data_IF_072778730094
#
_entry.id   IF_072778730094
#
_cell.length_a   1.000
_cell.length_b   1.000
_cell.length_c   1.000
_cell.angle_alpha   90.00
_cell.angle_beta   90.00
_cell.angle_gamma   90.00
#
_symmetry.space_group_name_H-M   'P 1'
#
loop_
_entity.id
_entity.type
_entity.pdbx_description
1 polymer ?
#
# COMPACT_ATOMS: atom_id res chain seq x y z
N UNK A 1 -33.96 -8.86 -26.56
CA UNK A 1 -32.72 -9.52 -25.95
C UNK A 1 -31.72 -8.50 -26.79
N UNK A 2 -31.73 -8.02 -27.66
CA UNK A 2 -30.79 -6.84 -28.64
C UNK A 2 -31.01 -5.46 -27.88
N UNK A 3 -31.49 -4.72 -27.16
CA UNK A 3 -31.38 -4.03 -26.34
C UNK A 3 -30.59 -3.99 -24.91
N UNK A 4 -30.58 -5.29 -24.38
CA UNK A 4 -29.57 -5.77 -23.51
C UNK A 4 -28.34 -5.82 -24.12
N UNK A 5 -28.04 -6.88 -24.81
CA UNK A 5 -27.16 -6.51 -25.84
C UNK A 5 -25.84 -5.69 -25.81
N UNK A 6 -27.14 -4.71 -26.35
CA UNK A 6 -26.37 -3.24 -26.62
C UNK A 6 -25.88 -2.38 -25.22
N UNK A 7 -26.98 -2.96 -24.23
CA UNK A 7 -26.36 -2.30 -22.86
C UNK A 7 -24.75 -2.63 -22.17
N UNK A 8 -24.85 -4.33 -22.03
CA UNK A 8 -23.99 -5.14 -22.58
C UNK A 8 -22.20 -4.59 -23.22
N UNK A 9 -22.19 -4.30 -24.46
CA UNK A 9 -21.61 -3.60 -24.74
C UNK A 9 -21.20 -2.51 -24.82
N UNK A 10 -22.01 -1.39 -24.23
CA UNK A 10 -21.57 -0.01 -24.11
C UNK A 10 -20.68 0.38 -22.70
N UNK A 11 -21.25 -0.83 -22.01
CA UNK A 11 -20.80 -0.90 -20.35
C UNK A 11 -19.34 -1.61 -20.55
N UNK A 12 -19.42 -2.76 -21.61
CA UNK A 12 -17.76 -3.05 -22.30
C UNK A 12 -16.87 -2.19 -22.67
N UNK A 13 -17.61 -0.80 -23.75
CA UNK A 13 -16.48 -0.30 -24.03
C UNK A 13 -16.62 1.19 -22.94
N UNK A 14 -16.77 1.11 -21.75
CA UNK A 14 -16.97 2.62 -21.23
C UNK A 14 -18.48 3.66 -21.02
N UNK A 15 -18.56 3.52 -22.46
CA UNK A 15 -19.30 4.14 -22.72
C UNK A 15 -20.68 4.84 -21.55
N UNK A 16 -21.00 4.03 -21.16
CA UNK A 16 -22.07 4.09 -19.93
C UNK A 16 -22.19 5.78 -19.05
N UNK A 17 -21.12 6.84 -18.86
CA UNK A 17 -21.29 7.86 -18.62
C UNK A 17 -21.46 8.72 -19.51
N UNK A 18 -21.49 9.10 -21.14
CA UNK A 18 -21.27 9.79 -21.48
C UNK A 18 -22.96 10.49 -21.74
N UNK A 19 -24.08 9.41 -21.56
CA UNK A 19 -25.00 10.25 -21.25
C UNK A 19 -26.16 11.17 -20.67
N UNK A 20 -25.31 11.41 -19.39
CA UNK A 20 -25.98 11.04 -17.94
C UNK A 20 -25.49 12.75 -17.68
N UNK A 21 -24.80 14.09 -17.86
CA UNK A 21 -24.29 14.83 -17.49
C UNK A 21 -23.91 16.00 -18.51
N UNK A 22 -24.60 16.11 -19.44
CA UNK A 22 -24.67 17.12 -20.89
C UNK A 22 -25.95 17.53 -20.69
N UNK A 23 -26.49 18.17 -19.59
CA UNK A 23 -27.33 19.41 -19.90
C UNK A 23 -27.16 20.70 -21.06
N UNK A 24 -26.64 20.49 -21.93
CA UNK A 24 -26.59 21.03 -23.23
C UNK A 24 -27.73 22.88 -22.66
N UNK A 25 -27.16 23.64 -21.49
CA UNK A 25 -27.82 24.93 -21.42
C UNK A 25 -26.78 25.53 -22.66
N UNK A 26 -27.43 25.99 -23.47
CA UNK A 26 -26.56 27.33 -24.86
C UNK A 26 -26.22 28.19 -23.76
N UNK A 27 -25.22 27.85 -22.80
CA UNK A 27 -24.61 29.38 -22.89
C UNK A 27 -23.72 29.91 -23.82
N UNK A 28 -24.00 31.26 -24.00
CA UNK A 28 -23.86 32.23 -24.94
C UNK A 28 -22.31 32.17 -25.55
N UNK A 29 -21.21 31.54 -24.76
CA UNK A 29 -19.84 32.10 -24.55
C UNK A 29 -19.14 31.34 -24.96
N UNK A 30 -19.01 31.25 -26.43
CA UNK A 30 -17.68 30.48 -27.23
C UNK A 30 -16.77 30.26 -26.31
N UNK A 31 -15.78 31.13 -25.67
CA UNK A 31 -15.13 31.37 -25.07
C UNK A 31 -14.72 29.91 -24.21
N UNK A 32 -15.90 29.77 -23.38
CA UNK A 32 -16.41 28.49 -22.13
C UNK A 32 -16.50 27.36 -22.67
N UNK A 33 -16.84 26.62 -24.30
CA UNK A 33 -17.11 26.18 -24.40
C UNK A 33 -15.72 25.57 -25.21
N UNK A 34 -14.34 26.53 -25.93
CA UNK A 34 -13.64 26.29 -26.00
C UNK A 34 -12.41 25.74 -24.95
N UNK A 35 -12.91 26.25 -24.17
CA UNK A 35 -11.81 26.03 -22.45
C UNK A 35 -12.47 24.67 -22.24
N UNK A 36 -13.83 24.26 -22.48
CA UNK A 36 -14.54 23.21 -21.68
C UNK A 36 -13.92 21.77 -22.55
N UNK A 37 -13.60 22.64 -23.97
CA UNK A 37 -13.13 21.35 -25.26
C UNK A 37 -11.51 20.90 -24.77
N UNK A 38 -10.94 22.07 -24.78
CA UNK A 38 -9.73 22.10 -24.60
C UNK A 38 -9.56 21.07 -23.26
N UNK A 39 -10.27 21.19 -21.86
CA UNK A 39 -10.25 20.43 -20.69
C UNK A 39 -10.78 19.41 -21.24
N UNK A 40 -11.76 18.32 -21.88
CA UNK A 40 -12.17 17.49 -21.97
C UNK A 40 -11.21 16.75 -23.29
N UNK A 41 -10.48 17.15 -23.74
CA UNK A 41 -9.32 16.92 -24.65
C UNK A 41 -7.45 16.38 -23.46
N UNK A 42 -7.69 17.21 -22.50
CA UNK A 42 -6.90 16.66 -21.97
C UNK A 42 -7.24 15.45 -20.68
N UNK A 43 -8.30 15.58 -20.38
CA UNK A 43 -8.88 14.50 -19.74
C UNK A 43 -9.07 12.98 -19.67
N UNK A 44 -7.91 12.01 -18.85
CA UNK A 44 -7.80 10.64 -19.57
C UNK A 44 -9.48 10.01 -19.14
N UNK A 45 -10.26 9.45 -20.02
CA UNK A 45 -10.92 8.45 -19.60
C UNK A 45 -10.64 7.17 -19.19
N UNK A 46 -10.62 6.55 -18.25
CA UNK A 46 -9.87 5.58 -17.49
C UNK A 46 -10.38 4.38 -17.97
N UNK A 47 -12.10 4.44 -18.21
CA UNK A 47 -13.09 3.41 -18.43
C UNK A 47 -12.37 2.89 -19.72
N UNK A 48 -12.86 3.72 -20.47
CA UNK A 48 -12.10 3.46 -22.02
C UNK A 48 -11.02 2.90 -21.91
N UNK A 49 -9.36 3.56 -21.59
CA UNK A 49 -8.43 3.33 -21.17
C UNK A 49 -7.66 1.78 -21.37
N UNK A 50 -8.88 1.66 -20.24
CA UNK A 50 -8.81 -0.07 -19.92
C UNK A 50 -10.01 -0.96 -20.66
N UNK A 51 -11.30 -0.09 -21.26
CA UNK A 51 -11.73 -0.92 -21.96
C UNK A 51 -10.51 -1.26 -23.67
N UNK A 52 -9.94 -0.22 -23.97
CA UNK A 52 -9.13 -0.40 -25.25
C UNK A 52 -7.72 -1.38 -24.69
N UNK A 53 -7.53 -1.49 -23.60
CA UNK A 53 -6.18 -2.30 -23.25
C UNK A 53 -6.52 -3.55 -23.01
N UNK A 54 -7.98 -3.72 -22.75
CA UNK A 54 -8.92 -5.06 -23.00
C UNK A 54 -8.71 -5.69 -24.38
N UNK A 55 -9.28 -4.98 -25.53
CA UNK A 55 -8.88 -5.38 -26.65
C UNK A 55 -8.15 -5.13 -27.21
N UNK A 56 -7.33 -4.42 -27.08
CA UNK A 56 -5.48 -4.69 -27.49
C UNK A 56 -4.86 -6.17 -27.36
N UNK A 57 -5.68 -6.77 -25.55
CA UNK A 57 -4.94 -8.07 -25.30
C UNK A 57 -5.80 -8.90 -26.24
N UNK A 58 -7.05 -8.72 -26.35
CA UNK A 58 -7.81 -9.67 -27.13
C UNK A 58 -7.27 -9.82 -28.39
N UNK A 59 -6.31 -9.36 -29.44
CA UNK A 59 -6.26 -8.92 -30.75
C UNK A 59 -4.84 -9.17 -30.47
N UNK A 60 -4.30 -10.27 -30.83
CA UNK A 60 -2.99 -11.45 -31.14
C UNK A 60 -1.89 -10.39 -31.70
N UNK A 61 -1.81 -9.14 -29.97
CA UNK A 61 -0.22 -8.71 -30.30
C UNK A 61 0.14 -8.81 -29.20
N UNK A 62 1.08 -10.03 -28.60
CA UNK A 62 2.19 -9.31 -27.89
C UNK A 62 3.08 -8.22 -28.33
N UNK A 63 3.05 -7.56 -27.34
CA UNK A 63 4.20 -6.62 -27.95
C UNK A 63 5.48 -7.08 -27.77
N UNK A 64 5.73 -7.12 -29.39
CA UNK A 64 7.34 -7.26 -29.36
C UNK A 64 8.09 -6.24 -28.65
N UNK A 65 8.57 -6.54 -27.59
CA UNK A 65 9.99 -6.25 -26.65
C UNK A 65 11.09 -6.84 -27.95
N UNK A 66 11.43 -6.56 -29.26
CA UNK A 66 12.91 -6.59 -29.58
C UNK A 66 13.85 -6.18 -28.74
N UNK A 67 14.25 -6.56 -27.73
CA UNK A 67 15.79 -7.18 -27.60
C UNK A 67 16.10 -8.96 -28.24
N UNK A 68 16.54 -8.69 -29.23
CA UNK A 68 17.19 -10.02 -30.02
C UNK A 68 18.30 -9.16 -29.48
N UNK A 69 18.79 -10.15 -28.38
CA UNK A 69 19.93 -10.49 -27.97
C UNK A 69 20.34 -11.12 -26.81
N UNK A 70 20.58 -12.69 -27.38
CA UNK A 70 21.62 -14.03 -27.08
C UNK A 70 20.54 -14.34 -25.87
N UNK A 71 20.42 -16.05 -26.52
CA UNK A 71 19.88 -17.19 -25.06
C UNK A 71 20.91 -17.27 -23.92
N UNK A 72 22.01 -16.77 -24.37
CA UNK A 72 22.78 -16.82 -23.27
C UNK A 72 22.79 -16.23 -21.50
N UNK A 73 21.65 -15.24 -21.74
CA UNK A 73 20.87 -14.17 -20.67
C UNK A 73 19.71 -15.41 -19.85
N UNK A 74 19.35 -15.90 -20.59
CA UNK A 74 18.03 -16.94 -19.36
C UNK A 74 18.72 -18.23 -18.94
N UNK A 75 19.82 -17.83 -18.40
CA UNK A 75 21.05 -18.75 -18.08
C UNK A 75 20.46 -18.48 -15.79
N UNK A 76 19.88 -19.53 -15.72
CA UNK A 76 19.68 -18.98 -14.16
C UNK A 76 21.01 -18.99 -13.24
N UNK A 77 21.79 -18.35 -12.59
CA UNK A 77 22.76 -17.89 -12.22
C UNK A 77 22.77 -17.61 -10.50
N UNK A 78 23.43 -18.08 -9.81
CA UNK A 78 23.46 -17.48 -8.11
C UNK A 78 24.07 -16.37 -8.25
N UNK A 79 23.49 -15.26 -7.76
CA UNK A 79 24.15 -14.03 -7.73
C UNK A 79 23.87 -13.43 -5.89
N UNK A 80 24.77 -12.56 -5.21
CA UNK A 80 24.85 -11.83 -4.31
C UNK A 80 24.19 -10.68 -4.58
N UNK A 81 22.93 -10.34 -3.56
CA UNK A 81 21.77 -9.42 -3.75
C UNK A 81 22.84 -8.52 -3.16
N UNK A 82 22.36 -6.81 -3.17
CA UNK A 82 22.96 -5.95 -2.21
C UNK A 82 22.67 -5.76 -0.66
N UNK A 83 21.80 -6.79 -0.16
CA UNK A 83 21.53 -7.07 1.13
C UNK A 83 22.52 -8.06 1.34
N UNK A 84 23.10 -8.45 0.82
CA UNK A 84 24.33 -9.48 0.70
C UNK A 84 23.53 -11.42 1.21
N UNK A 85 22.50 -11.31 0.66
CA UNK A 85 22.13 -12.46 0.27
C UNK A 85 22.10 -13.29 -0.38
N UNK A 86 22.55 -14.77 -0.74
CA UNK A 86 22.20 -15.58 -2.48
C UNK A 86 21.05 -15.90 -2.79
N UNK A 87 21.03 -15.12 -4.15
CA UNK A 87 19.90 -15.08 -4.96
C UNK A 87 20.29 -16.02 -5.83
N UNK A 88 19.07 -16.38 -6.68
CA UNK A 88 19.04 -17.12 -8.14
C UNK A 88 17.93 -16.36 -8.98
N UNK A 89 18.69 -15.77 -10.10
CA UNK A 89 18.48 -15.09 -10.93
C UNK A 89 18.97 -15.41 -12.32
N UNK A 90 18.55 -14.09 -13.44
CA UNK A 90 19.27 -14.37 -14.90
C UNK A 90 20.24 -13.91 -14.67
N UNK A 91 21.22 -14.16 -15.38
CA UNK A 91 22.93 -13.00 -15.45
C UNK A 91 22.61 -11.52 -15.37
N UNK A 92 21.38 -11.27 -16.34
CA UNK A 92 21.56 -9.77 -16.62
C UNK A 92 21.43 -9.05 -14.71
N UNK A 93 19.92 -9.86 -14.27
CA UNK A 93 19.93 -9.34 -12.87
C UNK A 93 21.44 -9.67 -11.78
N UNK A 94 22.19 -10.19 -11.97
CA UNK A 94 23.65 -10.83 -11.44
C UNK A 94 24.11 -9.72 -11.94
N UNK A 95 24.56 -9.17 -13.33
CA UNK A 95 24.83 -8.00 -13.73
C UNK A 95 24.60 -6.51 -12.94
N UNK A 96 23.53 -6.28 -13.04
CA UNK A 96 22.86 -5.68 -12.33
C UNK A 96 22.88 -5.39 -10.68
N UNK A 97 23.11 -6.32 -10.23
CA UNK A 97 23.59 -6.69 -8.57
C UNK A 97 25.18 -6.32 -8.43
N UNK A 98 25.75 -6.67 -9.13
CA UNK A 98 27.19 -6.39 -9.26
C UNK A 98 27.68 -5.05 -9.36
N UNK A 99 27.29 -4.11 -10.52
CA UNK A 99 27.33 -2.81 -10.71
C UNK A 99 26.85 -1.93 -9.52
N UNK A 100 25.65 -2.72 -9.06
CA UNK A 100 25.43 -1.63 -7.73
C UNK A 100 26.05 -1.73 -6.61
N UNK A 101 26.99 -3.10 -6.42
CA UNK A 101 27.60 -3.69 -5.98
C UNK A 101 29.30 -2.44 -5.21
N UNK A 102 29.51 -2.25 -6.78
CA UNK A 102 30.60 -1.06 -7.53
C UNK A 102 30.19 0.14 -6.88
N UNK A 103 29.13 0.34 -7.29
CA UNK A 103 29.32 1.86 -6.72
C UNK A 103 28.75 2.25 -5.76
N UNK A 104 28.27 1.37 -4.62
CA UNK A 104 28.24 1.60 -3.55
C UNK A 104 29.54 1.43 -2.50
N UNK A 105 30.40 0.38 -2.97
CA UNK A 105 31.70 0.61 -2.74
C UNK A 105 32.98 1.87 -2.56
N UNK A 106 32.73 2.08 -4.25
CA UNK A 106 32.94 3.62 -4.14
C UNK A 106 32.56 4.97 -3.55
N UNK A 107 31.17 4.95 -3.35
CA UNK A 107 30.48 6.16 -2.55
C UNK A 107 30.71 6.04 -0.96
N UNK A 108 31.26 4.63 -0.72
CA UNK A 108 31.70 4.47 0.97
C UNK A 108 32.85 4.94 1.16
N UNK A 109 33.92 5.21 -0.25
CA UNK A 109 35.30 6.09 0.41
C UNK A 109 34.93 7.87 0.42
N UNK A 110 33.56 8.04 -0.61
CA UNK A 110 33.41 9.53 -1.25
C UNK A 110 32.63 10.27 -0.16
N UNK A 111 31.82 9.42 0.37
CA UNK A 111 30.85 10.13 1.30
C UNK A 111 30.70 10.84 2.93
N UNK A 112 31.84 10.29 3.64
CA UNK A 112 32.57 10.55 5.12
C UNK A 112 33.59 11.46 5.15
N UNK A 113 34.15 11.72 4.30
CA UNK A 113 34.55 13.49 4.78
C UNK A 113 34.46 14.46 6.10
N UNK A 114 33.03 14.22 6.13
CA UNK A 114 32.05 15.37 7.10
C UNK A 114 31.74 14.80 8.03
N UNK A 115 31.73 13.46 8.42
CA UNK A 115 31.42 12.60 9.22
C UNK A 115 32.45 12.29 10.73
N UNK A 116 32.23 12.31 11.72
CA UNK A 116 33.48 12.21 12.96
C UNK A 116 33.46 10.81 12.85
N UNK A 117 34.61 10.10 13.26
CA UNK A 117 35.30 8.97 13.20
C UNK A 117 34.06 8.09 14.17
N UNK A 118 33.60 7.04 14.02
CA UNK A 118 32.59 6.27 15.01
C UNK A 118 33.29 6.37 16.18
N UNK A 119 33.20 6.36 17.12
CA UNK A 119 34.06 6.06 18.48
C UNK A 119 34.31 4.42 18.71
N UNK A 120 35.16 3.75 19.29
CA UNK A 120 35.90 2.33 19.42
C UNK A 120 34.79 2.09 20.19
N UNK A 121 34.63 2.63 21.58
CA UNK A 121 34.25 2.24 22.46
C UNK A 121 32.82 2.12 22.78
N UNK A 122 31.67 1.36 21.31
CA UNK A 122 30.11 0.80 21.57
C UNK A 122 29.71 0.36 22.61
N UNK A 123 28.64 0.63 23.21
CA UNK A 123 28.23 -0.40 24.67
C UNK A 123 27.50 -1.22 23.07
N UNK A 124 27.73 -2.74 23.58
CA UNK A 124 26.52 -3.56 22.77
C UNK A 124 25.87 -4.21 23.81
N UNK A 125 24.51 -4.52 23.29
CA UNK A 125 23.48 -5.54 23.81
C UNK A 125 22.92 -4.43 24.89
N UNK A 126 21.80 -4.79 26.02
CA UNK A 126 20.92 -4.90 27.16
C UNK A 126 22.13 -4.21 28.33
N UNK A 127 22.47 -2.83 27.73
CA UNK A 127 23.53 -3.14 28.85
C UNK A 127 22.95 -1.76 29.64
N UNK A 128 21.92 -2.13 31.00
CA UNK A 128 21.55 -0.90 31.63
C UNK A 128 22.44 0.01 32.82
N UNK A 129 22.82 1.24 32.46
CA UNK A 129 23.47 1.76 32.80
C UNK A 129 22.68 2.24 33.83
N UNK A 130 22.78 1.62 35.36
CA UNK A 130 22.17 1.41 36.66
C UNK A 130 22.79 2.40 37.60
N UNK A 131 23.94 3.34 37.13
CA UNK A 131 25.13 3.75 37.86
C UNK A 131 24.46 5.37 37.15
N UNK A 132 24.32 5.40 36.13
CA UNK A 132 24.05 6.88 35.60
C UNK A 132 23.39 7.70 36.09
N UNK A 133 22.82 7.10 37.12
CA UNK A 133 21.31 8.02 38.55
C UNK A 133 22.02 7.60 39.39
N UNK A 134 23.07 7.29 40.28
CA UNK A 134 23.13 7.78 41.27
C UNK A 134 23.66 9.50 41.93
N UNK A 135 22.20 10.31 42.19
CA UNK A 135 22.89 11.48 42.64
C UNK A 135 23.31 11.44 43.68
N UNK A 136 23.93 12.15 44.01
CA UNK A 136 24.93 12.58 45.62
C UNK A 136 24.19 12.92 45.86
N UNK A 137 24.02 13.00 47.55
CA UNK A 137 23.18 12.94 48.58
C UNK A 137 22.67 14.89 48.53
N UNK A 138 23.56 15.68 48.24
CA UNK A 138 23.20 17.53 47.65
C UNK A 138 22.04 17.48 46.77
N UNK A 139 23.10 16.52 45.44
CA UNK A 139 21.89 16.62 44.37
C UNK A 139 20.33 15.89 44.44
N UNK A 140 20.56 15.19 45.10
CA UNK A 140 18.94 14.54 45.66
C UNK A 140 18.67 15.72 46.47
N UNK A 141 18.50 16.30 47.48
CA UNK A 141 18.14 17.32 47.95
C UNK A 141 17.80 18.66 47.26
N UNK A 142 18.98 18.98 46.34
CA UNK A 142 18.28 19.89 45.67
C UNK A 142 17.09 19.89 44.85
N UNK A 143 17.30 18.31 44.03
CA UNK A 143 16.10 18.16 43.19
C UNK A 143 14.91 17.54 44.24
N UNK A 144 15.01 17.35 45.54
CA UNK A 144 13.93 17.16 45.99
C UNK A 144 13.14 19.24 46.31
N UNK A 145 13.96 19.63 46.49
CA UNK A 145 13.41 21.28 46.83
C UNK A 145 12.89 21.68 45.73
N UNK A 146 13.55 21.55 44.62
CA UNK A 146 12.78 21.91 43.21
C UNK A 146 11.40 21.40 42.93
N UNK A 147 11.49 20.13 43.37
CA UNK A 147 9.91 19.18 43.48
C UNK A 147 9.48 20.20 44.31
N UNK A 148 9.54 20.30 45.19
CA UNK A 148 8.56 21.26 46.33
C UNK A 148 8.40 22.73 45.68
N UNK A 149 9.25 23.00 44.81
CA UNK A 149 8.93 24.06 44.75
C UNK A 149 8.17 24.46 43.24
N UNK A 150 7.89 23.14 42.52
CA UNK A 150 7.66 22.90 41.39
C UNK A 150 5.92 23.59 41.58
N UNK A 151 5.53 24.26 40.65
CA UNK A 151 3.81 24.44 41.00
C UNK A 151 3.24 23.27 40.69
N UNK A 152 2.47 22.93 41.57
CA UNK A 152 1.31 21.82 41.50
C UNK A 152 -0.17 22.08 41.02
N UNK A 153 -0.19 23.57 40.70
CA UNK A 153 -1.58 24.08 40.45
C UNK A 153 -1.79 22.43 39.72
N UNK A 154 -3.34 22.25 39.65
CA UNK A 154 -3.65 21.31 39.21
C UNK A 154 -3.70 21.73 36.93
N UNK A 155 -3.23 21.03 36.48
CA UNK A 155 -3.52 20.66 35.06
C UNK A 155 -4.06 21.96 33.99
N UNK A 156 -3.02 23.00 33.38
CA UNK A 156 -3.54 24.03 32.41
C UNK A 156 -4.97 23.61 32.24
N UNK A 157 -5.87 24.79 31.87
CA UNK A 157 -7.19 24.67 31.92
C UNK A 157 -7.34 23.84 30.78
N UNK A 158 -8.76 22.82 30.82
CA UNK A 158 -9.25 22.20 29.75
C UNK A 158 -9.47 22.69 28.67
N UNK A 159 -8.27 23.34 27.90
CA UNK A 159 -8.27 24.04 26.51
C UNK A 159 -8.31 23.43 25.79
N UNK A 160 -9.58 23.43 24.96
CA UNK A 160 -10.13 21.96 23.74
C UNK A 160 -10.04 22.91 22.56
N UNK A 161 -9.67 22.63 21.30
CA UNK A 161 -8.76 22.67 20.43
C UNK A 161 -10.34 23.12 19.68
N UNK A 162 -10.26 24.93 19.47
CA UNK A 162 -10.97 25.93 18.94
C UNK A 162 -10.62 25.49 16.66
N UNK A 163 -12.02 24.73 16.55
CA UNK A 163 -12.09 24.69 14.99
C UNK A 163 -12.35 26.04 14.66
N UNK A 164 -12.55 26.93 14.79
CA UNK A 164 -13.33 28.51 13.86
C UNK A 164 -11.71 29.35 14.34
N UNK A 165 -10.51 29.09 15.26
CA UNK A 165 -9.41 29.33 15.80
C UNK A 165 -8.62 29.74 14.71
N UNK A 166 -8.16 28.41 13.26
CA UNK A 166 -7.22 28.14 12.71
C UNK A 166 -7.94 27.32 11.68
N UNK A 167 -7.64 27.67 10.48
CA UNK A 167 -7.79 27.28 9.12
C UNK A 167 -7.18 25.87 8.61
N UNK A 168 -7.07 24.93 9.61
CA UNK A 168 -6.33 23.86 9.14
C UNK A 168 -7.55 22.71 8.54
N UNK A 169 -8.96 23.23 8.85
CA UNK A 169 -9.96 22.17 8.15
C UNK A 169 -10.66 21.20 6.74
N UNK A 170 -9.31 22.70 5.60
CA UNK A 170 -9.64 22.54 4.57
C UNK A 170 -9.12 21.37 3.44
N UNK A 171 -9.16 19.73 4.16
CA UNK A 171 -8.32 19.48 3.73
C UNK A 171 -8.71 17.75 3.98
N UNK A 172 -9.14 17.33 5.21
CA UNK A 172 -9.46 16.34 5.49
C UNK A 172 -11.01 16.17 6.26
N UNK A 173 -11.90 15.29 6.30
CA UNK A 173 -13.04 14.88 6.94
C UNK A 173 -13.00 15.28 8.07
N UNK A 174 -12.76 16.68 9.22
CA UNK A 174 -12.74 17.31 10.79
C UNK A 174 -14.10 17.24 11.10
N UNK A 175 -14.12 16.25 12.26
CA UNK A 175 -15.57 16.72 13.19
C UNK A 175 -15.20 18.01 14.06
N UNK A 176 -16.25 18.64 14.23
CA UNK A 176 -15.63 19.69 15.06
C UNK A 176 -16.56 19.68 16.58
N UNK A 177 -15.98 19.29 17.38
CA UNK A 177 -16.25 19.30 18.76
C UNK A 177 -17.11 20.40 19.00
N UNK A 178 -18.01 20.53 19.91
CA UNK A 178 -18.77 21.41 20.88
C UNK A 178 -17.65 21.95 22.05
N UNK A 179 -18.13 23.36 22.28
CA UNK A 179 -17.15 24.32 23.31
C UNK A 179 -17.74 23.73 24.55
N UNK A 180 -19.41 23.52 24.40
CA UNK A 180 -19.80 22.36 25.79
C UNK A 180 -19.06 21.38 26.06
N UNK A 181 -18.57 21.28 27.49
CA UNK A 181 -18.15 20.14 27.92
C UNK A 181 -18.97 18.53 28.14
N UNK A 182 -19.99 19.13 28.28
CA UNK A 182 -21.42 18.41 28.04
C UNK A 182 -21.56 17.88 26.84
N UNK A 183 -22.20 18.48 26.27
CA UNK A 183 -22.11 18.36 24.50
C UNK A 183 -20.99 17.45 23.94
N UNK A 184 -19.52 17.74 24.05
CA UNK A 184 -18.30 17.51 23.61
C UNK A 184 -18.22 15.61 23.86
N UNK A 185 -18.28 15.64 25.99
CA UNK A 185 -18.79 14.40 26.27
C UNK A 185 -19.51 13.41 25.32
N UNK A 186 -21.22 13.56 25.26
CA UNK A 186 -21.76 13.06 24.57
C UNK A 186 -21.30 12.73 22.81
N UNK A 187 -21.01 13.97 22.13
CA UNK A 187 -20.19 13.52 20.95
C UNK A 187 -19.17 12.57 20.82
N UNK A 188 -18.04 12.50 22.09
CA UNK A 188 -17.17 11.60 21.68
C UNK A 188 -17.49 10.40 22.10
N UNK A 189 -18.95 10.02 22.98
CA UNK A 189 -19.27 9.22 23.13
C UNK A 189 -19.87 8.25 22.25
N UNK A 190 -20.85 9.25 21.17
CA UNK A 190 -21.43 8.61 19.92
C UNK A 190 -20.16 8.17 18.91
N UNK A 191 -19.22 8.99 18.36
CA UNK A 191 -18.18 8.65 17.91
C UNK A 191 -17.43 7.25 18.07
N UNK A 192 -17.49 6.64 19.37
CA UNK A 192 -16.77 5.74 20.00
C UNK A 192 -17.57 4.75 19.59
N UNK A 193 -19.02 5.06 20.01
CA UNK A 193 -19.80 4.20 19.72
C UNK A 193 -19.84 3.53 18.07
N UNK A 194 -20.24 4.26 17.11
CA UNK A 194 -20.21 4.09 15.96
C UNK A 194 -18.53 3.47 15.57
N UNK A 195 -17.83 4.00 16.55
CA UNK A 195 -16.49 3.44 15.88
C UNK A 195 -16.41 1.91 16.21
N UNK A 196 -16.90 1.32 17.36
CA UNK A 196 -17.43 -0.07 17.93
C UNK A 196 -17.81 -0.94 17.12
N UNK A 197 -18.90 0.06 16.13
CA UNK A 197 -19.54 -1.15 15.24
C UNK A 197 -19.05 -1.11 14.01
N UNK A 198 -18.33 0.09 13.50
CA UNK A 198 -17.95 -0.50 12.23
C UNK A 198 -16.81 -1.27 12.30
N UNK A 199 -15.96 -1.25 13.55
CA UNK A 199 -14.90 -2.31 13.78
C UNK A 199 -15.65 -4.16 14.05
N UNK A 200 -16.49 -3.91 14.79
CA UNK A 200 -17.69 -5.21 14.90
C UNK A 200 -17.91 -5.81 12.87
N UNK A 201 -18.73 -4.74 12.84
CA UNK A 201 -18.83 -5.25 10.83
C UNK A 201 -17.80 -5.74 10.17
N UNK A 202 -16.36 -4.93 10.44
CA UNK A 202 -15.03 -5.16 9.65
C UNK A 202 -14.91 -6.59 10.36
N UNK A 203 -14.78 -6.78 11.23
CA UNK A 203 -14.49 -8.35 11.88
C UNK A 203 -15.41 -9.45 11.47
N UNK A 204 -16.63 -9.15 11.61
CA UNK A 204 -17.72 -10.27 11.01
C UNK A 204 -17.73 -10.46 9.57
N UNK A 205 -16.97 -9.10 9.02
CA UNK A 205 -16.73 -9.08 7.48
C UNK A 205 -15.65 -9.83 7.33
N UNK A 206 -14.57 -10.17 7.78
CA UNK A 206 -13.20 -10.34 7.91
C UNK A 206 -13.31 -12.08 8.18
N UNK A 207 -13.84 -12.81 8.90
CA UNK A 207 -14.18 -13.62 9.34
C UNK A 207 -15.06 -14.69 8.06
N UNK A 208 -16.26 -13.89 7.47
CA UNK A 208 -16.85 -14.30 6.57
C UNK A 208 -15.93 -14.49 5.36
N UNK A 209 -15.40 -13.91 5.18
CA UNK A 209 -14.56 -13.93 3.60
C UNK A 209 -13.26 -15.32 4.56
N UNK A 210 -13.62 -15.49 5.28
CA UNK A 210 -11.76 -16.40 5.99
C UNK A 210 -12.08 -17.50 5.54
N UNK A 211 -14.25 -17.58 6.16
CA UNK A 211 -14.55 -19.02 6.07
C UNK A 211 -14.56 -19.22 4.53
N UNK A 212 -15.42 -18.30 3.88
CA UNK A 212 -15.24 -18.76 2.27
C UNK A 212 -13.87 -19.17 1.53
N UNK A 213 -13.19 -18.45 1.44
CA UNK A 213 -11.60 -19.16 1.36
C UNK A 213 -10.95 -20.35 1.93
N UNK A 214 -11.32 -21.02 3.26
CA UNK A 214 -11.22 -22.41 3.89
C UNK A 214 -12.12 -22.83 2.96
N UNK A 215 -13.50 -22.94 2.46
CA UNK A 215 -14.41 -23.60 1.92
C UNK A 215 -13.52 -23.91 0.36
N UNK A 216 -12.92 -22.68 -0.09
CA UNK A 216 -12.57 -22.64 -1.39
C UNK A 216 -11.14 -23.66 -1.54
N UNK A 217 -10.13 -23.42 -0.40
CA UNK A 217 -9.13 -23.68 -0.60
C UNK A 217 -9.40 -25.82 -0.73
N UNK A 218 -10.46 -25.95 0.44
CA UNK A 218 -10.84 -27.45 0.89
C UNK A 218 -11.20 -28.14 -0.57
N UNK A 219 -12.12 -27.15 -1.44
CA UNK A 219 -12.38 -27.50 -2.79
C UNK A 219 -11.25 -27.81 -3.61
N UNK A 220 -10.59 -26.78 -3.28
CA UNK A 220 -9.07 -26.82 -4.60
C UNK A 220 -8.40 -27.99 -3.81
N UNK A 221 -7.83 -28.26 -2.44
CA UNK A 221 -7.50 -29.49 -2.36
C UNK A 221 -7.99 -30.87 -3.01
N UNK A 222 -9.40 -31.16 -2.72
CA UNK A 222 -10.11 -32.05 -3.35
C UNK A 222 -10.22 -32.50 -5.03
N UNK A 223 -9.96 -30.95 -5.74
CA UNK A 223 -10.12 -31.38 -7.48
C UNK A 223 -8.68 -31.69 -7.52
N UNK A 224 -7.62 -30.99 -6.84
CA UNK A 224 -6.13 -31.70 -6.68
C UNK A 224 -5.93 -32.73 -6.63
N UNK A 225 -6.69 -33.56 -5.68
CA UNK A 225 -6.34 -35.05 -5.21
C UNK A 225 -6.71 -35.76 -6.77
N UNK A 226 -8.24 -35.54 -7.22
CA UNK A 226 -9.10 -35.99 -7.83
C UNK A 226 -8.24 -35.69 -9.21
N UNK A 227 -7.59 -35.04 -9.43
CA UNK A 227 -6.76 -34.68 -10.97
C UNK A 227 -5.21 -35.42 -10.83
N UNK A 228 -5.12 -35.48 -9.59
CA UNK A 228 -3.65 -35.89 -9.42
C UNK A 228 -3.54 -37.47 -9.54
N UNK A 229 -4.54 -38.42 -9.13
CA UNK A 229 -5.12 -39.52 -9.28
C UNK A 229 -5.20 -39.91 -10.95
N UNK A 230 -5.99 -39.08 -11.19
CA UNK A 230 -7.04 -39.41 -13.27
C UNK A 230 -5.23 -39.64 -13.45
N UNK A 231 -4.10 -38.16 -13.47
CA UNK A 231 -2.85 -38.69 -14.13
C UNK A 231 -2.12 -39.68 -14.00
N UNK A 232 -2.39 -40.20 -12.39
CA UNK A 232 -1.41 -41.41 -12.35
C UNK A 232 -1.88 -42.65 -13.04
N UNK A 233 -3.78 -42.58 -12.85
CA UNK A 233 -4.28 -43.59 -13.99
C UNK A 233 -3.92 -43.59 -15.38
N UNK A 234 -3.74 -42.49 -16.29
CA UNK A 234 -3.40 -41.99 -17.28
C UNK A 234 -1.94 -42.72 -17.91
N UNK A 235 -1.22 -42.08 -16.63
CA UNK A 235 0.39 -42.73 -16.43
C UNK A 235 0.46 -44.06 -16.82
N UNK A 236 -0.24 -44.65 -15.65
CA UNK A 236 -0.44 -46.58 -15.53
C UNK A 236 -1.16 -47.09 -16.94
N UNK A 237 -2.06 -46.30 -17.18
CA UNK A 237 -2.69 -47.02 -18.49
C UNK A 237 -1.37 -46.84 -20.11
N UNK A 238 -0.80 -45.59 -19.47
CA UNK A 238 -0.06 -45.90 -21.08
C UNK A 238 0.91 -46.50 -21.11
N UNK A 239 1.74 -46.73 -19.79
CA UNK A 239 2.99 -47.51 -19.14
C UNK A 239 2.46 -49.42 -19.68
N UNK A 240 0.91 -49.72 -19.36
CA UNK A 240 0.66 -50.76 -19.80
C UNK A 240 0.34 -51.31 -21.43
N UNK A 241 0.13 -50.24 -22.28
CA UNK A 241 0.17 -49.94 -23.79
C UNK A 241 1.69 -50.00 -24.35
N UNK A 242 2.78 -50.30 -23.81
CA UNK A 242 4.23 -50.02 -24.33
C UNK A 242 4.47 -51.43 -24.00
N UNK A 243 3.58 -52.86 -23.98
CA UNK A 243 3.97 -53.91 -23.50
C UNK A 243 3.19 -54.71 -24.43
N UNK A 244 3.26 -55.22 -25.64
CA UNK A 244 3.22 -56.19 -26.47
C UNK A 244 3.64 -55.92 -27.32
#
# INVERSE_FOLDING_TARGET
>A
MEEKARMYEDLKKGMYLAAGSDSEEETQDEYLARLRRREKEGLVDFDQKWADAQRGKGSGSEGEEEDEDDDENASIVSYEDELGRTRRGTRAEAAHAARLKEEESERGDAKERWRPSRPDNLIYGAAVQAEAFNPDAGLAAQMSYLAKRRDRSPTPEETHYDADAEVRNRGTGFYAFSKDENARRQQMEELMNARDETQREREIRRERKAERERVKDERRKKIGELRSKRQAEMFLAKLGDVGV
#
